data_IF_647191208262
#
_entry.id   IF_647191208262
#
_cell.length_a   1.000
_cell.length_b   1.000
_cell.length_c   1.000
_cell.angle_alpha   90.00
_cell.angle_beta   90.00
_cell.angle_gamma   90.00
#
_symmetry.space_group_name_H-M   'P 1'
#
loop_
_entity.id
_entity.type
_entity.pdbx_description
1 polymer ?
#
# COMPACT_ATOMS: atom_id res chain seq x y z
N UNK A 1 -3.17 -8.61 -10.96
CA UNK A 1 -1.72 -8.79 -9.68
C UNK A 1 -1.08 -7.23 -10.19
N UNK A 2 -1.58 -5.90 -9.43
CA UNK A 2 -0.60 -5.04 -9.70
C UNK A 2 0.30 -4.32 -8.84
N UNK A 3 1.23 -4.21 -8.64
CA UNK A 3 1.84 -4.09 -7.61
C UNK A 3 1.75 -2.37 -6.90
N UNK A 4 1.56 -2.11 -6.09
CA UNK A 4 1.37 -1.39 -4.99
C UNK A 4 2.35 -0.73 -3.93
N UNK A 5 2.79 0.38 -3.80
CA UNK A 5 3.93 0.99 -3.13
C UNK A 5 2.92 1.34 -2.29
N UNK A 6 3.37 0.80 -0.89
CA UNK A 6 3.28 1.36 0.86
C UNK A 6 3.72 2.07 1.89
N UNK A 7 3.96 3.14 1.94
CA UNK A 7 4.53 3.42 2.87
C UNK A 7 4.00 3.87 4.31
N UNK A 8 4.54 3.05 5.28
CA UNK A 8 3.68 2.98 6.32
C UNK A 8 5.01 3.63 6.96
N UNK A 9 4.79 4.58 7.94
CA UNK A 9 5.55 5.53 8.50
C UNK A 9 6.50 5.39 7.88
N UNK A 10 8.11 5.85 7.97
CA UNK A 10 9.07 5.45 7.51
C UNK A 10 9.85 4.08 6.43
N UNK A 11 8.69 3.19 6.78
CA UNK A 11 8.88 1.55 5.67
C UNK A 11 8.30 1.64 4.53
N UNK A 12 8.80 1.80 3.49
CA UNK A 12 8.25 1.92 1.96
C UNK A 12 8.28 0.21 1.96
N UNK A 13 7.23 -0.48 1.22
CA UNK A 13 7.32 -1.76 1.18
C UNK A 13 6.52 -1.69 -0.35
N UNK A 14 6.55 -2.88 -0.74
CA UNK A 14 5.67 -3.38 -1.95
C UNK A 14 4.84 -4.55 -1.80
N UNK A 15 3.30 -4.01 -1.88
CA UNK A 15 2.12 -5.12 -2.00
C UNK A 15 1.64 -5.31 -3.24
N UNK A 16 0.84 -6.88 -3.19
CA UNK A 16 0.15 -7.38 -4.18
C UNK A 16 -1.43 -7.33 -3.97
N UNK A 17 -2.33 -6.43 -4.77
CA UNK A 17 -3.33 -6.68 -4.30
C UNK A 17 -4.01 -8.10 -4.26
N UNK A 18 -4.50 -8.52 -3.25
CA UNK A 18 -5.38 -10.09 -3.03
C UNK A 18 -7.01 -9.65 -3.37
N UNK A 19 -7.57 -8.76 -2.41
CA UNK A 19 -9.09 -8.88 -2.89
C UNK A 19 -9.57 -7.29 -2.95
N UNK A 20 -10.03 -7.05 -3.53
CA UNK A 20 -10.95 -4.86 -3.38
C UNK A 20 -12.26 -5.34 -3.14
N UNK A 21 -12.94 -4.86 -1.94
CA UNK A 21 -13.64 -4.79 -1.64
C UNK A 21 -14.69 -3.48 -1.20
N UNK A 22 -15.38 -2.95 -1.79
CA UNK A 22 -15.71 -1.21 -1.50
C UNK A 22 -14.61 -0.42 -1.17
N UNK A 23 -14.59 -0.20 -0.02
CA UNK A 23 -13.65 0.62 0.36
C UNK A 23 -12.50 0.38 1.23
N UNK A 24 -12.18 -0.63 0.85
CA UNK A 24 -11.49 -1.67 1.66
C UNK A 24 -10.48 -2.77 0.44
N UNK A 25 -9.58 -2.46 1.04
CA UNK A 25 -8.48 -3.64 -0.17
C UNK A 25 -7.53 -4.22 0.71
N UNK A 26 -7.46 -5.39 0.39
CA UNK A 26 -6.88 -6.39 1.45
C UNK A 26 -5.21 -6.78 0.28
N UNK A 27 -4.13 -6.48 0.66
CA UNK A 27 -2.11 -6.71 -0.06
C UNK A 27 -1.90 -7.70 0.89
N UNK A 28 -1.30 -8.30 0.16
CA UNK A 28 -0.11 -9.84 0.55
C UNK A 28 0.97 -8.76 0.07
N UNK A 29 1.76 -8.48 1.32
CA UNK A 29 3.17 -7.45 1.42
C UNK A 29 4.41 -8.65 0.97
N UNK A 30 5.18 -8.12 0.32
CA UNK A 30 6.54 -9.03 -0.26
C UNK A 30 7.78 -8.79 0.74
N UNK A 31 7.79 -7.90 1.40
CA UNK A 31 8.53 -7.74 2.94
C UNK A 31 7.53 -7.13 4.34
N UNK A 32 7.46 -7.76 5.40
CA UNK A 32 6.44 -7.81 6.61
C UNK A 32 7.09 -6.32 7.16
N UNK A 33 6.22 -5.03 7.71
CA UNK A 33 6.20 -4.17 8.06
C UNK A 33 5.64 -3.79 9.23
N UNK A 34 5.98 -3.56 10.38
CA UNK A 34 5.13 -2.81 11.42
C UNK A 34 3.99 -1.70 11.27
N UNK A 35 2.78 -1.82 11.57
CA UNK A 35 1.88 -0.91 11.69
C UNK A 35 1.05 -0.79 12.97
N UNK A 36 0.60 0.43 13.64
CA UNK A 36 -0.55 0.29 14.68
C UNK A 36 -1.74 0.31 13.74
N UNK A 37 -2.81 -0.02 14.47
CA UNK A 37 -4.39 -0.16 14.11
C UNK A 37 -4.73 1.78 13.86
N UNK A 38 -5.23 1.83 12.86
CA UNK A 38 -5.67 3.54 12.79
C UNK A 38 -4.44 4.21 11.80
N UNK A 39 -3.23 3.28 11.90
CA UNK A 39 -2.02 3.85 11.26
C UNK A 39 -2.43 4.54 10.01
N UNK A 40 -2.28 6.21 9.68
CA UNK A 40 -2.38 6.16 8.10
C UNK A 40 -0.84 6.24 7.48
N UNK A 41 -1.32 5.82 6.07
CA UNK A 41 -0.16 5.31 5.10
C UNK A 41 -0.58 5.71 3.90
N UNK A 42 0.53 6.00 2.99
CA UNK A 42 0.76 6.36 1.97
C UNK A 42 0.80 5.55 0.90
N UNK A 43 -0.14 5.71 0.01
CA UNK A 43 -0.51 4.26 -0.95
C UNK A 43 0.14 5.00 -2.76
N UNK A 44 0.99 4.34 -3.05
CA UNK A 44 1.74 5.08 -4.42
C UNK A 44 1.09 3.81 -5.62
N UNK A 45 0.81 4.14 -6.81
CA UNK A 45 0.93 3.47 -7.98
C UNK A 45 2.15 3.70 -8.96
N UNK A 46 2.81 2.06 -9.85
CA UNK A 46 3.34 2.31 -10.62
C UNK A 46 2.93 3.16 -11.85
N UNK A 47 2.61 3.99 -12.62
CA UNK A 47 2.59 5.10 -13.68
C UNK A 47 3.77 5.26 -14.60
N UNK A 48 3.75 4.55 -15.67
CA UNK A 48 5.30 5.39 -16.71
C UNK A 48 6.53 5.16 -15.89
N UNK A 49 6.86 3.16 -14.92
CA UNK A 49 7.64 3.44 -14.74
C UNK A 49 8.43 3.99 -13.31
N UNK A 50 7.40 5.20 -12.77
CA UNK A 50 7.82 5.56 -11.90
C UNK A 50 6.37 5.48 -10.67
N UNK A 51 6.82 5.49 -9.34
CA UNK A 51 5.93 5.81 -8.10
C UNK A 51 5.07 6.75 -8.13
N UNK A 52 3.53 7.41 -8.19
CA UNK A 52 3.18 8.39 -8.27
C UNK A 52 2.54 7.81 -7.24
N UNK A 53 2.44 9.00 -5.72
CA UNK A 53 1.56 9.00 -5.01
C UNK A 53 0.10 9.27 -5.32
N UNK A 54 -1.19 7.91 -5.06
CA UNK A 54 -2.15 7.95 -5.41
C UNK A 54 -3.08 8.47 -4.55
N UNK A 55 -3.02 8.39 -3.54
CA UNK A 55 -3.77 8.85 -1.90
C UNK A 55 -3.27 8.01 -0.60
N UNK A 56 -3.83 7.86 0.49
CA UNK A 56 -3.39 7.23 2.12
C UNK A 56 -4.39 6.14 2.23
N UNK A 57 -4.47 5.82 3.51
CA UNK A 57 -5.48 4.56 3.87
C UNK A 57 -5.03 4.54 5.25
N UNK A 58 -5.92 3.98 6.08
CA UNK A 58 -5.58 3.65 7.19
C UNK A 58 -6.26 2.01 7.19
N UNK A 59 -4.82 1.52 8.41
CA UNK A 59 -4.66 0.21 8.48
C UNK A 59 -6.04 -0.26 9.82
#
# INVERSE_FOLDING_TARGET
NEPMMLVVGTAPTVGVITRLHGDEIELALKRPVVAEKGQRIAIGRRVENKWRLIGYAEI
#
